data_IF_150696196252
#
_entry.id   IF_150696196252
#
_cell.length_a   1.000
_cell.length_b   1.000
_cell.length_c   1.000
_cell.angle_alpha   90.00
_cell.angle_beta   90.00
_cell.angle_gamma   90.00
#
_symmetry.space_group_name_H-M   'P 1'
#
loop_
_entity.id
_entity.type
_entity.pdbx_description
1 polymer ?
#
# COMPACT_ATOMS: atom_id res chain seq x y z
N UNK A 1 0.27 -6.03 -25.35
CA UNK A 1 -0.64 -5.34 -24.24
C UNK A 1 0.86 -4.54 -23.23
N UNK A 2 0.52 -3.31 -22.64
CA UNK A 2 1.33 -2.89 -21.75
C UNK A 2 1.28 -4.35 -20.31
N UNK A 3 2.69 -4.44 -19.94
CA UNK A 3 2.58 -5.55 -18.66
C UNK A 3 2.55 -4.85 -17.99
N UNK A 4 1.74 -5.48 -16.69
CA UNK A 4 1.92 -5.15 -14.86
C UNK A 4 2.39 -5.51 -14.35
N UNK A 5 3.74 -5.28 -13.68
CA UNK A 5 4.37 -6.48 -12.17
C UNK A 5 3.64 -5.89 -11.17
N UNK A 6 3.39 -6.69 -10.29
CA UNK A 6 3.27 -6.69 -8.70
C UNK A 6 4.38 -7.05 -7.63
N UNK A 7 4.87 -6.36 -7.44
CA UNK A 7 6.08 -6.62 -6.78
C UNK A 7 5.51 -6.05 -4.79
N UNK A 8 6.00 -7.17 -4.35
CA UNK A 8 6.13 -7.24 -2.77
C UNK A 8 7.06 -7.48 -2.24
N UNK A 9 7.44 -6.15 -1.39
CA UNK A 9 8.82 -6.46 -1.00
C UNK A 9 8.37 -6.96 0.08
N UNK A 10 9.52 -7.53 0.75
CA UNK A 10 9.74 -7.82 1.84
C UNK A 10 11.14 -8.29 2.50
N UNK A 11 11.27 -7.91 4.21
CA UNK A 11 12.77 -8.23 4.42
C UNK A 11 12.12 -8.92 5.87
N UNK A 12 13.52 -9.65 6.50
CA UNK A 12 13.34 -10.23 7.52
C UNK A 12 13.37 -9.75 8.97
N UNK A 13 14.62 -8.65 8.82
CA UNK A 13 15.02 -7.92 9.83
C UNK A 13 13.89 -6.69 10.08
N UNK A 14 12.82 -7.28 11.06
CA UNK A 14 11.94 -5.93 11.61
C UNK A 14 12.36 -6.38 13.18
N UNK A 15 12.43 -4.78 13.36
CA UNK A 15 12.87 -5.00 14.60
C UNK A 15 11.39 -5.11 15.84
N UNK A 16 10.31 -5.12 15.41
CA UNK A 16 8.83 -5.51 16.23
C UNK A 16 8.26 -6.47 16.27
N UNK A 17 8.78 -7.21 15.09
CA UNK A 17 8.61 -8.49 14.95
C UNK A 17 9.09 -9.09 14.17
N UNK A 18 10.61 -9.73 14.64
CA UNK A 18 11.28 -10.39 13.87
C UNK A 18 11.34 -11.41 12.68
N UNK A 19 10.95 -11.79 11.59
CA UNK A 19 11.13 -12.72 10.91
C UNK A 19 9.59 -12.57 10.53
N UNK A 20 9.16 -11.23 10.64
CA UNK A 20 7.51 -10.89 9.89
C UNK A 20 6.78 -11.68 8.69
N UNK A 21 7.87 -11.68 7.62
CA UNK A 21 7.04 -11.98 6.85
C UNK A 21 6.67 -13.60 6.66
N UNK A 22 7.06 -14.21 7.49
CA UNK A 22 7.06 -16.01 7.82
C UNK A 22 6.31 -16.34 9.06
N UNK A 23 5.80 -14.93 9.91
CA UNK A 23 4.65 -15.08 10.89
C UNK A 23 3.76 -15.59 10.51
N UNK A 24 3.07 -16.83 11.00
CA UNK A 24 1.65 -17.03 10.83
C UNK A 24 0.57 -16.54 11.46
N UNK A 25 -0.59 -16.77 10.66
CA UNK A 25 -1.82 -15.61 10.73
C UNK A 25 -2.48 -16.65 10.45
N UNK A 26 -3.82 -17.40 11.62
CA UNK A 26 -4.64 -18.01 11.06
C UNK A 26 -3.35 -19.87 10.54
N UNK A 27 -2.54 -19.69 10.97
CA UNK A 27 -1.47 -21.12 10.68
C UNK A 27 -1.12 -20.47 9.25
N UNK A 28 -1.18 -19.86 8.49
CA UNK A 28 -0.91 -19.49 7.12
C UNK A 28 0.62 -18.42 7.43
N UNK A 29 1.65 -18.10 6.72
CA UNK A 29 2.54 -17.80 6.19
C UNK A 29 1.95 -16.00 5.85
N UNK A 30 2.04 -14.78 6.73
CA UNK A 30 1.93 -13.52 6.44
C UNK A 30 2.09 -13.50 4.47
N UNK A 31 3.60 -13.70 4.28
CA UNK A 31 3.67 -13.60 2.98
C UNK A 31 2.68 -14.27 1.72
N UNK A 32 2.77 -15.41 2.41
CA UNK A 32 2.00 -16.63 1.52
C UNK A 32 0.30 -15.95 0.94
N UNK A 33 -0.25 -15.44 1.99
CA UNK A 33 -1.14 -14.09 2.27
C UNK A 33 -1.46 -12.76 1.00
N UNK A 34 -0.21 -12.36 1.09
CA UNK A 34 0.06 -11.31 0.31
C UNK A 34 0.05 -11.74 -0.90
N UNK A 35 0.77 -12.76 -1.36
CA UNK A 35 1.07 -13.56 -2.47
C UNK A 35 -0.23 -14.25 -3.63
N UNK A 36 -0.64 -14.87 -2.37
CA UNK A 36 -2.63 -15.10 -2.79
C UNK A 36 -2.99 -13.89 -3.49
N UNK A 37 -3.31 -12.77 -3.28
CA UNK A 37 -3.75 -11.67 -3.48
C UNK A 37 -3.48 -11.69 -4.59
N UNK A 38 -1.86 -11.25 -4.92
CA UNK A 38 -1.33 -10.70 -6.00
C UNK A 38 -1.72 -11.96 -7.30
N UNK A 39 -1.11 -13.10 -6.85
CA UNK A 39 -1.47 -13.79 -8.08
C UNK A 39 -2.95 -13.97 -8.33
N UNK A 40 -3.88 -13.98 -7.33
CA UNK A 40 -5.56 -14.09 -7.89
C UNK A 40 -5.43 -13.03 -8.79
N UNK A 41 -5.07 -11.61 -8.37
CA UNK A 41 -5.41 -10.62 -9.25
C UNK A 41 -4.46 -10.45 -10.69
N UNK A 42 -3.43 -11.02 -10.75
CA UNK A 42 -2.37 -11.08 -12.18
C UNK A 42 -3.91 -11.89 -12.85
N UNK A 43 -3.73 -13.69 -12.29
CA UNK A 43 -4.72 -14.36 -12.81
C UNK A 43 -6.39 -13.82 -13.69
N UNK A 44 -6.58 -12.69 -13.31
CA UNK A 44 -7.83 -12.09 -13.44
C UNK A 44 -7.25 -10.84 -14.38
N UNK A 45 -6.34 -10.41 -15.38
CA UNK A 45 -5.39 -9.56 -15.68
C UNK A 45 -4.33 -10.05 -16.61
N UNK A 46 -4.67 -9.71 -18.03
CA UNK A 46 -3.58 -10.37 -19.32
C UNK A 46 -2.65 -9.51 -19.08
N UNK A 47 -1.70 -10.05 -19.15
CA UNK A 47 0.07 -9.29 -18.88
C UNK A 47 0.39 -8.62 -17.57
N UNK A 48 -0.18 -9.38 -16.46
CA UNK A 48 0.25 -9.34 -15.02
C UNK A 48 1.15 -10.47 -14.49
N UNK A 49 1.83 -9.98 -14.03
CA UNK A 49 2.67 -10.99 -13.00
C UNK A 49 3.07 -9.76 -11.83
N UNK A 50 3.31 -10.86 -10.76
CA UNK A 50 3.74 -10.80 -9.69
C UNK A 50 5.42 -11.63 -9.25
N UNK A 51 5.74 -10.76 -7.87
CA UNK A 51 7.00 -11.39 -7.31
C UNK A 51 7.16 -10.97 -6.05
N UNK A 52 7.47 -11.57 -5.07
CA UNK A 52 8.03 -11.38 -3.82
C UNK A 52 8.96 -10.47 -4.17
N UNK A 53 10.33 -9.74 -3.64
CA UNK A 53 11.51 -8.98 -3.50
C UNK A 53 11.79 -9.28 -2.23
N UNK A 54 13.14 -9.65 -2.09
CA UNK A 54 13.36 -9.93 -0.86
C UNK A 54 15.13 -10.33 -0.58
N UNK A 55 15.57 -9.90 0.57
CA UNK A 55 17.16 -10.08 0.70
C UNK A 55 17.27 -10.89 1.74
N UNK A 56 16.45 -11.78 2.03
CA UNK A 56 16.82 -13.00 3.07
C UNK A 56 16.71 -14.21 2.21
N UNK A 57 17.55 -15.08 1.81
CA UNK A 57 17.34 -16.47 2.21
C UNK A 57 16.39 -17.58 2.45
N UNK A 58 15.78 -17.18 3.54
CA UNK A 58 14.64 -17.81 4.44
C UNK A 58 13.02 -17.57 3.55
N UNK A 59 13.08 -16.07 3.36
CA UNK A 59 12.18 -15.89 2.05
C UNK A 59 12.37 -16.80 1.40
N UNK A 60 13.27 -16.46 0.31
CA UNK A 60 13.58 -16.94 -0.75
C UNK A 60 13.03 -18.55 -0.53
N UNK A 61 14.14 -19.44 0.10
CA UNK A 61 13.68 -20.64 0.51
C UNK A 61 11.94 -21.54 0.57
N UNK A 62 11.79 -20.27 1.42
CA UNK A 62 9.91 -20.63 1.99
C UNK A 62 9.29 -20.34 0.72
N UNK A 63 9.44 -19.31 -0.31
CA UNK A 63 8.91 -18.98 -1.71
C UNK A 63 9.15 -20.02 -2.80
N UNK A 64 10.06 -20.62 -2.81
CA UNK A 64 10.38 -21.42 -3.69
C UNK A 64 9.67 -23.50 -3.48
N UNK A 65 9.82 -23.03 -2.17
CA UNK A 65 8.97 -24.39 -1.59
C UNK A 65 7.64 -24.12 -1.54
N UNK A 66 6.86 -23.06 -1.99
CA UNK A 66 5.11 -22.98 -2.18
C UNK A 66 4.94 -22.38 -3.95
N UNK A 67 6.20 -22.54 -5.20
CA UNK A 67 5.86 -22.24 -5.97
C UNK A 67 5.55 -20.26 -6.20
N UNK A 68 5.75 -19.66 -5.35
CA UNK A 68 5.73 -18.11 -5.45
C UNK A 68 6.66 -17.81 -6.11
N UNK A 69 6.89 -16.69 -7.02
CA UNK A 69 7.65 -16.25 -8.03
C UNK A 69 8.66 -15.08 -6.69
N UNK A 70 9.98 -15.40 -6.67
CA UNK A 70 10.66 -14.35 -6.13
C UNK A 70 12.02 -14.19 -6.47
N UNK A 71 12.64 -12.71 -5.93
CA UNK A 71 13.86 -12.44 -6.23
C UNK A 71 14.79 -11.88 -4.98
N UNK A 72 16.17 -12.46 -5.60
CA UNK A 72 16.73 -11.56 -4.62
C UNK A 72 17.43 -10.33 -4.94
N UNK A 73 17.41 -9.51 -3.89
CA UNK A 73 17.78 -7.67 -4.34
C UNK A 73 18.50 -7.26 -2.56
N UNK A 74 19.32 -6.45 -3.16
CA UNK A 74 20.25 -5.89 -2.11
C UNK A 74 19.71 -5.66 -0.56
N UNK A 75 20.55 -5.83 0.36
CA UNK A 75 20.47 -5.66 1.47
C UNK A 75 20.13 -3.45 1.71
N UNK A 76 20.86 -3.17 0.91
CA UNK A 76 21.44 -1.52 0.68
C UNK A 76 20.06 -0.82 0.44
N UNK A 77 19.21 -1.99 -0.03
CA UNK A 77 17.51 -0.81 -0.26
C UNK A 77 17.43 -0.52 1.44
N UNK A 78 16.89 0.55 1.37
CA UNK A 78 16.33 1.70 2.42
C UNK A 78 14.73 1.59 2.59
N UNK A 79 13.97 1.28 1.50
CA UNK A 79 12.67 0.84 1.60
C UNK A 79 11.44 0.24 0.47
N UNK A 80 10.50 0.25 1.10
CA UNK A 80 9.84 -0.84 0.15
C UNK A 80 10.11 -0.07 -1.85
N UNK A 81 10.12 1.25 -1.73
CA UNK A 81 10.18 1.59 -3.00
C UNK A 81 11.79 1.57 -3.88
N UNK A 82 12.48 1.72 -3.16
CA UNK A 82 14.03 1.54 -3.55
C UNK A 82 14.19 -0.29 -4.12
N UNK A 83 13.43 -1.39 -3.05
CA UNK A 83 13.69 -2.79 -3.27
C UNK A 83 12.47 -2.58 -4.53
N UNK A 84 11.38 -2.20 -5.10
CA UNK A 84 10.63 -2.46 -5.97
C UNK A 84 11.47 -2.23 -7.29
N UNK A 85 12.44 -0.89 -7.33
CA UNK A 85 12.75 -0.57 -8.34
C UNK A 85 13.65 -1.53 -8.59
N UNK A 86 14.89 -2.01 -7.73
CA UNK A 86 15.79 -2.88 -7.86
C UNK A 86 14.95 -4.69 -8.96
N UNK A 87 14.52 -5.12 -8.26
CA UNK A 87 13.82 -5.79 -8.52
C UNK A 87 13.03 -5.83 -10.04
N UNK A 88 12.33 -4.41 -10.49
CA UNK A 88 11.98 -4.17 -11.88
C UNK A 88 13.09 -4.32 -12.53
N UNK A 89 14.32 -3.53 -12.47
CA UNK A 89 15.49 -3.27 -13.10
C UNK A 89 16.47 -5.05 -13.39
N UNK A 90 16.58 -6.07 -12.47
CA UNK A 90 16.32 -7.16 -13.13
C UNK A 90 15.58 -8.25 -13.61
N UNK A 91 14.47 -7.60 -14.28
CA UNK A 91 13.24 -7.78 -15.02
C UNK A 91 13.82 -7.92 -16.36
N UNK A 92 13.79 -8.72 -17.47
CA UNK A 92 14.08 -8.78 -18.95
C UNK A 92 13.00 -7.73 -19.70
N UNK A 93 12.15 -7.21 -19.22
CA UNK A 93 11.37 -6.27 -19.82
C UNK A 93 10.74 -5.03 -18.70
N UNK A 94 10.41 -4.47 -19.28
CA UNK A 94 10.08 -2.76 -18.80
C UNK A 94 8.50 -3.32 -18.59
N UNK A 95 8.18 -3.23 -16.98
CA UNK A 95 6.42 -3.38 -17.39
C UNK A 95 6.52 -2.08 -17.36
N UNK A 96 5.03 -1.53 -17.85
CA UNK A 96 3.81 -0.09 -17.69
C UNK A 96 3.57 0.20 -16.64
N UNK A 97 3.26 -0.62 -15.75
CA UNK A 97 2.60 -0.07 -14.45
C UNK A 97 3.58 -1.47 -13.46
N UNK A 98 4.47 -1.03 -12.59
CA UNK A 98 4.84 -1.61 -11.18
C UNK A 98 3.93 -0.75 -10.13
N UNK A 99 3.13 -2.32 -9.50
CA UNK A 99 2.57 -1.75 -7.72
C UNK A 99 3.33 -2.68 -7.33
N UNK A 100 3.64 -1.76 -5.94
CA UNK A 100 4.24 -2.04 -4.49
C UNK A 100 2.84 -2.61 -3.51
N UNK A 101 2.98 -3.63 -3.41
CA UNK A 101 2.00 -4.65 -2.81
C UNK A 101 2.71 -4.29 -1.27
N UNK A 102 2.56 -4.00 -0.21
CA UNK A 102 3.46 -4.43 1.08
C UNK A 102 3.06 -5.41 1.42
N UNK A 103 4.41 -6.48 1.48
CA UNK A 103 3.96 -7.88 2.00
C UNK A 103 3.58 -7.70 3.54
N UNK A 104 2.67 -6.61 4.61
CA UNK A 104 2.64 -6.88 5.39
C UNK A 104 1.19 -6.38 5.47
N UNK A 105 0.47 -6.61 4.16
CA UNK A 105 -1.04 -6.16 4.73
C UNK A 105 -1.88 -7.31 3.74
N UNK A 106 -1.67 -8.33 4.69
CA UNK A 106 -2.47 -9.92 3.73
C UNK A 106 -3.85 -9.80 4.27
N UNK A 107 -4.45 -8.45 4.91
CA UNK A 107 -6.28 -8.22 4.69
C UNK A 107 -6.09 -6.86 3.32
N UNK A 108 -4.84 -6.94 2.14
CA UNK A 108 -5.62 -6.00 1.29
C UNK A 108 -6.44 -6.48 0.30
N UNK A 109 -7.56 -5.90 0.00
CA UNK A 109 -8.77 -6.73 -0.95
C UNK A 109 -7.94 -6.25 -2.31
N UNK A 110 -8.16 -7.30 -2.72
CA UNK A 110 -7.69 -8.04 -4.58
C UNK A 110 -8.70 -6.61 -5.36
N UNK A 111 -9.28 -6.32 -4.79
CA UNK A 111 -10.35 -5.07 -5.83
C UNK A 111 -9.76 -3.79 -5.66
N UNK A 112 -9.22 -3.76 -5.02
CA UNK A 112 -8.07 -2.12 -4.62
C UNK A 112 -7.29 -2.25 -5.42
N UNK A 113 -6.24 -3.74 -5.87
CA UNK A 113 -5.03 -3.20 -6.56
C UNK A 113 -5.87 -3.14 -7.96
N UNK A 114 -7.35 -4.35 -8.09
CA UNK A 114 -8.11 -4.11 -9.80
C UNK A 114 -8.02 -2.57 -10.10
N UNK A 115 -8.42 -1.73 -9.08
CA UNK A 115 -8.97 -0.70 -9.38
C UNK A 115 -8.02 0.42 -9.94
N UNK A 116 -6.61 0.12 -8.88
CA UNK A 116 -5.38 1.11 -9.70
C UNK A 116 -4.90 0.32 -10.81
N UNK A 117 -4.94 -1.04 -11.45
CA UNK A 117 -4.46 -0.99 -12.27
C UNK A 117 -5.35 -0.64 -13.76
N UNK A 118 -7.08 -0.56 -13.62
CA UNK A 118 -7.86 -0.31 -14.91
C UNK A 118 -7.99 1.39 -14.45
N UNK A 119 -7.27 2.06 -13.07
CA UNK A 119 -7.36 3.69 -13.37
C UNK A 119 -6.18 3.88 -14.31
N UNK A 120 -4.94 3.20 -14.08
CA UNK A 120 -4.18 3.32 -14.83
C UNK A 120 -4.17 3.05 -16.09
N UNK A 121 -4.87 1.91 -16.76
CA UNK A 121 -5.01 1.24 -17.98
C UNK A 121 -5.50 2.63 -18.92
N UNK A 122 -6.81 2.99 -18.29
CA UNK A 122 -7.11 4.09 -18.67
C UNK A 122 -6.44 5.83 -18.75
N UNK A 123 -5.69 6.22 -17.77
CA UNK A 123 -5.59 7.44 -17.70
C UNK A 123 -4.09 7.70 -17.83
N UNK A 124 -2.78 6.15 -17.76
CA UNK A 124 -1.59 6.05 -17.93
C UNK A 124 -1.26 7.44 -16.79
N UNK A 125 -1.54 7.92 -15.47
CA UNK A 125 -0.54 8.34 -14.85
C UNK A 125 0.49 7.62 -14.34
N UNK A 126 1.46 8.73 -13.81
CA UNK A 126 2.83 8.08 -13.56
C UNK A 126 2.82 7.74 -12.16
N UNK A 127 2.01 8.20 -11.21
CA UNK A 127 2.50 7.47 -9.60
C UNK A 127 0.51 7.55 -9.38
N UNK A 128 -0.10 6.58 -8.18
CA UNK A 128 -0.92 6.24 -8.59
C UNK A 128 -1.15 5.37 -6.75
N UNK A 129 -1.93 6.02 -6.42
CA UNK A 129 -2.40 5.40 -4.92
C UNK A 129 -3.79 5.39 -4.53
N UNK A 130 -3.91 4.63 -3.53
CA UNK A 130 -5.54 4.12 -3.35
C UNK A 130 -5.53 5.47 -1.82
N UNK A 131 -7.69 6.02 -1.77
CA UNK A 131 -7.36 6.60 -0.77
C UNK A 131 -9.19 6.25 -0.60
N UNK A 132 -9.85 6.39 0.54
CA UNK A 132 -10.95 6.07 1.36
C UNK A 132 -11.91 7.10 1.87
N UNK A 133 -12.80 7.17 1.29
CA UNK A 133 -13.55 8.61 1.67
C UNK A 133 -14.24 8.09 2.82
N UNK A 134 -14.44 8.68 4.05
CA UNK A 134 -14.63 7.87 5.60
C UNK A 134 -16.34 8.33 5.60
N UNK A 135 -16.90 7.52 6.06
CA UNK A 135 -17.80 7.85 6.68
C UNK A 135 -17.60 8.99 7.90
N UNK A 136 -18.95 9.19 8.44
CA UNK A 136 -18.75 9.86 10.03
C UNK A 136 -17.96 9.70 11.49
N UNK A 137 -18.66 7.56 11.39
CA UNK A 137 -18.70 7.18 12.29
C UNK A 137 -17.04 6.63 12.04
N UNK A 138 -16.25 6.84 10.77
CA UNK A 138 -14.79 6.33 10.50
C UNK A 138 -13.83 7.07 11.00
N UNK A 139 -14.46 8.55 10.78
CA UNK A 139 -13.75 9.47 10.98
C UNK A 139 -13.59 9.70 12.78
N UNK A 140 -14.50 9.53 13.08
CA UNK A 140 -14.52 9.57 15.08
C UNK A 140 -13.94 8.20 15.16
N UNK A 141 -13.51 7.63 14.56
CA UNK A 141 -12.63 5.96 14.57
C UNK A 141 -11.48 6.66 14.65
N UNK A 142 -11.03 7.19 13.72
CA UNK A 142 -9.99 7.61 13.29
C UNK A 142 -8.99 8.36 14.30
N UNK A 143 -9.88 9.70 14.76
CA UNK A 143 -9.88 10.71 15.91
C UNK A 143 -9.96 9.44 16.97
N UNK A 144 -10.22 8.62 17.62
CA UNK A 144 -10.13 8.35 18.83
C UNK A 144 -8.86 7.53 18.72
N UNK A 145 -8.24 6.71 17.53
CA UNK A 145 -7.46 5.72 17.41
C UNK A 145 -5.45 7.26 17.76
N UNK A 146 -5.72 8.30 16.62
CA UNK A 146 -4.54 9.00 16.81
C UNK A 146 -5.31 9.58 18.11
N UNK A 147 -5.77 9.95 19.37
CA UNK A 147 -5.61 10.06 21.01
C UNK A 147 -4.02 8.88 21.45
N UNK A 148 -4.25 7.73 21.01
CA UNK A 148 -3.15 6.51 21.30
C UNK A 148 -1.82 6.63 20.19
N UNK A 149 -2.57 6.95 18.80
CA UNK A 149 -0.98 6.69 18.37
C UNK A 149 -1.62 7.91 17.26
N UNK A 150 -0.95 9.20 17.95
CA UNK A 150 -1.05 10.39 16.76
C UNK A 150 -1.07 10.55 15.46
N UNK A 151 0.36 9.97 15.35
CA UNK A 151 0.85 9.72 13.55
C UNK A 151 0.57 8.29 12.78
N UNK A 152 0.02 7.52 13.21
CA UNK A 152 -1.25 6.58 12.36
C UNK A 152 -2.10 7.19 11.72
N UNK A 153 -2.41 6.58 10.38
CA UNK A 153 -3.44 6.39 9.55
C UNK A 153 -3.18 8.18 8.46
N UNK A 154 -2.30 7.89 8.01
CA UNK A 154 -1.98 9.56 6.97
C UNK A 154 -3.39 9.68 6.01
N UNK A 155 -3.91 10.79 5.80
CA UNK A 155 -4.96 11.45 5.29
C UNK A 155 -4.05 11.97 4.29
N UNK A 156 -5.18 12.30 3.14
CA UNK A 156 -4.81 12.87 1.47
C UNK A 156 -6.59 13.95 1.47
N UNK A 157 -5.62 15.05 1.25
CA UNK A 157 -6.20 15.74 0.09
C UNK A 157 -6.50 15.66 -1.48
N UNK A 158 -7.38 15.52 -2.16
CA UNK A 158 -7.37 15.55 -3.37
C UNK A 158 -8.54 16.58 -3.98
N UNK A 159 -7.85 17.10 -5.11
CA UNK A 159 -8.63 17.90 -6.38
C UNK A 159 -9.69 16.87 -6.88
N UNK A 160 -10.26 18.25 -7.71
CA UNK A 160 -11.63 17.79 -8.74
C UNK A 160 -11.45 16.84 -9.69
N UNK A 161 -10.03 16.56 -10.07
CA UNK A 161 -9.40 15.94 -11.28
C UNK A 161 -8.51 14.72 -10.49
N UNK A 162 -8.71 14.02 -8.92
CA UNK A 162 -8.68 13.76 -8.26
C UNK A 162 -7.19 13.12 -8.14
N UNK A 163 -6.02 14.30 -8.30
CA UNK A 163 -5.02 14.11 -7.99
C UNK A 163 -4.11 14.81 -6.39
N UNK A 164 -3.75 14.39 -5.64
CA UNK A 164 -3.57 14.59 -4.64
C UNK A 164 -3.03 15.94 -4.46
N UNK A 165 -3.22 16.78 -3.26
CA UNK A 165 -2.86 18.15 -3.05
C UNK A 165 -2.00 18.11 -2.26
N UNK A 166 -2.09 17.08 -1.03
CA UNK A 166 -1.25 17.06 0.55
C UNK A 166 -1.47 15.74 1.22
N UNK A 167 0.04 15.30 1.85
CA UNK A 167 -0.41 13.84 2.11
C UNK A 167 0.34 14.79 4.00
N UNK A 168 -0.90 14.33 5.07
CA UNK A 168 -0.05 14.76 6.64
C UNK A 168 -1.06 12.88 6.97
N UNK A 169 0.41 13.26 8.20
CA UNK A 169 -0.09 12.33 9.21
C UNK A 169 -1.15 13.08 10.32
N UNK A 170 -0.88 14.20 10.48
CA UNK A 170 -2.48 15.21 11.12
C UNK A 170 -3.63 14.94 9.88
N UNK A 171 -4.50 14.92 10.63
CA UNK A 171 -6.24 14.93 10.40
C UNK A 171 -6.35 16.48 9.05
N UNK A 172 -6.28 16.22 7.80
CA UNK A 172 -6.70 17.09 6.67
C UNK A 172 -7.68 16.80 6.44
N UNK A 173 -8.87 17.50 5.68
CA UNK A 173 -8.86 19.10 6.02
C UNK A 173 -8.99 19.40 7.65
N UNK A 174 -8.78 20.27 8.07
CA UNK A 174 -9.32 21.16 9.42
C UNK A 174 -11.09 21.02 9.08
N UNK A 175 -11.99 20.70 10.01
CA UNK A 175 -13.13 20.78 10.36
C UNK A 175 -13.62 22.24 11.03
N UNK A 176 -13.98 22.97 11.09
CA UNK A 176 -13.94 24.10 11.53
C UNK A 176 -15.03 24.16 12.34
N UNK A 177 -16.81 23.85 11.89
CA UNK A 177 -17.67 23.73 12.32
C UNK A 177 -18.50 22.54 12.10
N UNK A 178 -17.80 21.26 13.09
CA UNK A 178 -18.17 19.89 12.44
C UNK A 178 -19.30 19.50 12.69
N UNK A 179 -20.43 19.90 13.84
CA UNK A 179 -21.51 19.97 13.36
C UNK A 179 -22.52 20.29 12.27
N UNK A 180 -22.22 21.53 11.37
CA UNK A 180 -22.85 22.21 10.41
C UNK A 180 -22.10 20.85 9.21
N UNK A 181 -20.84 20.34 9.35
CA UNK A 181 -20.74 19.76 8.63
C UNK A 181 -21.42 18.34 8.42
N UNK A 182 -21.91 17.60 9.51
CA UNK A 182 -22.50 16.39 9.46
C UNK A 182 -23.87 16.62 9.09
N UNK A 183 -24.20 17.54 9.49
CA UNK A 183 -25.60 18.28 8.87
C UNK A 183 -26.08 18.09 7.38
N UNK A 184 -24.68 19.00 6.63
CA UNK A 184 -24.69 19.11 5.33
C UNK A 184 -23.92 18.41 4.74
N UNK A 185 -23.32 17.26 5.06
CA UNK A 185 -22.10 16.12 4.47
C UNK A 185 -22.62 14.68 4.56
N UNK A 186 -22.84 13.73 3.87
CA UNK A 186 -23.47 12.78 4.14
C UNK A 186 -22.36 11.72 4.15
N UNK A 187 -20.92 12.34 4.21
CA UNK A 187 -19.76 11.54 4.78
C UNK A 187 -18.60 12.89 5.26
N UNK A 188 -18.11 12.50 6.16
CA UNK A 188 -16.69 13.02 6.50
C UNK A 188 -15.83 13.91 5.19
N UNK A 189 -15.25 14.77 4.91
CA UNK A 189 -14.70 15.48 3.95
C UNK A 189 -13.43 14.89 4.06
N UNK A 190 -12.72 13.99 5.06
CA UNK A 190 -11.83 13.45 5.33
C UNK A 190 -11.47 12.26 4.52
N UNK A 191 -10.50 12.00 3.65
CA UNK A 191 -9.92 10.72 3.01
C UNK A 191 -8.98 10.29 3.82
N UNK A 192 -8.51 8.79 4.38
CA UNK A 192 -7.53 8.02 4.69
C UNK A 192 -6.57 7.58 3.43
N UNK A 193 -5.09 8.10 3.61
CA UNK A 193 -5.12 7.58 2.26
C UNK A 193 -4.40 5.76 2.47
N UNK A 194 -4.57 5.05 1.56
CA UNK A 194 -3.94 3.35 2.02
C UNK A 194 -2.82 3.67 1.20
N UNK A 195 -1.96 3.17 2.10
CA UNK A 195 -0.16 2.86 1.75
C UNK A 195 -0.12 1.65 0.65
N UNK A 196 -0.67 1.80 -0.69
CA UNK A 196 -0.64 1.30 -1.32
C UNK A 196 -0.48 2.04 -2.72
N UNK A 197 0.67 1.75 -3.42
CA UNK A 197 1.17 2.52 -4.68
C UNK A 197 1.59 1.86 -5.87
N UNK A 198 1.26 2.40 -7.39
CA UNK A 198 1.55 2.32 -8.22
C UNK A 198 2.36 3.19 -9.32
N UNK A 199 3.21 2.32 -10.30
CA UNK A 199 4.47 3.81 -10.86
C UNK A 199 4.41 3.41 -11.78
N UNK A 200 4.40 4.20 -12.88
CA UNK A 200 4.82 3.73 -14.44
C UNK A 200 6.32 3.81 -14.11
N UNK A 201 7.35 3.22 -15.02
CA UNK A 201 8.65 2.88 -14.92
C UNK A 201 9.39 4.35 -14.89
N UNK A 202 9.06 5.28 -15.71
CA UNK A 202 9.74 6.17 -15.78
C UNK A 202 9.84 7.42 -13.96
N UNK A 203 8.11 6.81 -13.78
CA UNK A 203 8.06 7.22 -12.36
C UNK A 203 8.96 6.98 -11.20
N UNK A 204 9.08 5.68 -11.25
CA UNK A 204 9.60 4.70 -10.41
C UNK A 204 11.55 5.36 -10.32
N UNK A 205 12.01 5.09 -11.71
CA UNK A 205 12.97 5.36 -12.02
C UNK A 205 13.80 7.12 -11.37
N UNK A 206 12.96 7.95 -11.34
CA UNK A 206 13.04 9.49 -11.15
C UNK A 206 13.37 9.14 -9.76
N UNK A 207 12.53 8.53 -9.26
CA UNK A 207 12.40 8.36 -7.93
C UNK A 207 14.17 8.65 -6.96
N UNK A 208 14.75 8.04 -8.00
CA UNK A 208 16.42 7.92 -7.49
C UNK A 208 17.53 9.14 -7.70
N UNK A 209 16.62 10.02 -8.48
CA UNK A 209 17.43 11.11 -9.21
C UNK A 209 16.88 12.43 -8.69
N UNK A 210 15.28 12.12 -8.14
CA UNK A 210 14.99 13.32 -7.51
C UNK A 210 15.42 13.85 -6.23
N UNK A 211 15.53 14.94 -5.79
CA UNK A 211 15.63 15.83 -4.24
C UNK A 211 15.24 15.00 -3.34
N UNK A 212 15.66 14.45 -2.60
CA UNK A 212 14.94 13.82 -1.36
C UNK A 212 14.13 15.02 -0.76
N UNK A 213 12.86 14.67 0.16
CA UNK A 213 11.46 15.56 0.16
C UNK A 213 11.92 16.14 1.80
N UNK A 214 12.00 17.32 2.13
CA UNK A 214 11.96 17.14 3.77
C UNK A 214 10.82 16.30 4.65
N UNK A 215 9.57 15.97 4.14
CA UNK A 215 8.60 15.39 4.41
C UNK A 215 8.80 13.86 4.60
N UNK A 216 9.10 13.58 3.39
CA UNK A 216 10.09 12.13 3.76
C UNK A 216 10.76 11.40 5.34
N UNK A 217 10.96 12.93 5.99
CA UNK A 217 11.59 12.00 7.06
C UNK A 217 11.16 11.79 8.32
N UNK A 218 11.55 10.80 8.71
CA UNK A 218 11.12 10.30 9.70
C UNK A 218 10.54 10.57 11.42
N UNK A 219 11.54 12.19 11.28
CA UNK A 219 10.82 13.16 12.66
C UNK A 219 9.80 14.04 12.52
N UNK A 220 9.46 13.90 10.61
CA UNK A 220 8.94 14.88 10.52
C UNK A 220 7.19 13.99 10.39
N UNK A 221 6.41 14.26 8.55
CA UNK A 221 5.61 13.38 8.10
C UNK A 221 6.00 11.53 8.13
N UNK A 222 7.32 11.33 7.76
CA UNK A 222 7.89 10.06 7.39
C UNK A 222 7.31 9.36 6.22
N UNK A 223 6.53 10.40 5.32
CA UNK A 223 6.03 9.87 4.32
C UNK A 223 6.85 10.16 2.86
N UNK A 224 7.24 8.73 2.29
CA UNK A 224 8.24 9.00 1.05
C UNK A 224 7.85 9.25 -0.16
N UNK A 225 6.32 9.25 0.31
CA UNK A 225 5.55 9.64 -1.49
C UNK A 225 5.59 10.98 -1.80
N UNK A 226 6.14 12.00 -0.67
CA UNK A 226 6.34 13.36 -0.53
C UNK A 226 7.20 13.92 -1.69
N UNK A 227 8.30 13.14 -1.74
CA UNK A 227 9.14 13.15 -2.85
C UNK A 227 8.68 13.57 -4.28
N UNK A 228 7.59 12.93 -4.73
CA UNK A 228 7.50 12.81 -6.22
C UNK A 228 6.25 14.06 -6.13
N UNK A 229 5.25 14.53 -4.74
CA UNK A 229 4.45 15.71 -4.78
C UNK A 229 5.38 17.41 -4.60
N UNK A 230 6.34 17.01 -3.95
CA UNK A 230 7.23 18.62 -3.69
C UNK A 230 8.26 18.33 -5.12
N UNK A 231 8.66 17.46 -6.06
CA UNK A 231 9.70 17.74 -7.19
C UNK A 231 8.15 17.65 -8.69
N UNK A 232 6.39 17.98 -7.96
CA UNK A 232 6.15 18.89 -9.02
C UNK A 232 5.39 16.97 -9.84
N UNK A 233 5.92 16.02 -9.54
CA UNK A 233 5.09 14.99 -10.22
C UNK A 233 3.97 14.37 -9.25
N UNK A 234 2.53 14.90 -10.59
CA UNK A 234 1.15 14.53 -9.97
C UNK A 234 0.93 13.13 -9.82
N UNK A 235 0.33 12.64 -8.01
CA UNK A 235 -0.17 11.39 -7.64
C UNK A 235 -1.84 11.30 -7.84
N UNK A 236 -1.84 10.23 -8.66
CA UNK A 236 -3.51 9.95 -9.23
C UNK A 236 -3.98 9.29 -8.05
N UNK A 237 -5.05 9.81 -7.42
CA UNK A 237 -5.91 8.93 -5.66
C UNK A 237 -7.14 8.07 -6.75
N UNK A 238 -7.16 7.13 -6.63
CA UNK A 238 -7.85 6.17 -6.84
C UNK A 238 -8.91 5.99 -5.17
N UNK A 239 -10.30 6.18 -5.71
CA UNK A 239 -11.24 5.84 -4.57
C UNK A 239 -11.72 4.41 -4.58
N UNK A 240 -11.14 4.37 -3.49
CA UNK A 240 -11.75 2.84 -2.76
C UNK A 240 -12.36 2.63 -1.99
N UNK A 241 -13.01 1.53 -1.57
CA UNK A 241 -13.76 1.01 -0.34
C UNK A 241 -13.43 -0.37 0.03
N UNK A 242 -13.44 -0.54 1.29
CA UNK A 242 -13.89 -2.25 2.16
C UNK A 242 -14.71 -3.25 1.65
N UNK A 243 -15.81 -2.69 1.36
CA UNK A 243 -17.07 -2.96 0.72
C UNK A 243 -17.11 -4.07 2.38
N UNK A 244 -17.69 -3.04 2.87
CA UNK A 244 -17.98 -3.25 4.58
C UNK A 244 -16.57 -4.14 5.37
N UNK A 245 -15.92 -4.36 4.79
CA UNK A 245 -14.92 -5.32 5.66
C UNK A 245 -14.19 -4.52 6.57
N UNK A 246 -13.41 -4.86 7.76
CA UNK A 246 -12.37 -4.08 8.34
C UNK A 246 -11.23 -4.17 7.43
N UNK A 247 -10.11 -3.48 7.94
CA UNK A 247 -8.83 -3.90 7.30
C UNK A 247 -7.74 -3.31 8.55
N UNK A 248 -6.48 -3.60 8.66
CA UNK A 248 -5.52 -2.89 9.28
C UNK A 248 -4.28 -1.87 8.21
N UNK A 249 -4.03 -1.38 8.71
CA UNK A 249 -2.60 -0.56 8.09
C UNK A 249 -1.19 -1.20 7.73
N UNK A 250 -1.36 -2.28 8.02
CA UNK A 250 -0.04 -3.20 7.76
C UNK A 250 -0.25 -4.31 9.54
N UNK A 251 0.69 -5.07 9.33
CA UNK A 251 1.32 -5.97 10.43
C UNK A 251 2.67 -5.67 11.00
N UNK A 252 2.86 -4.91 12.03
CA UNK A 252 3.89 -4.25 12.33
C UNK A 252 4.44 -4.73 13.85
N UNK A 253 3.29 -5.85 14.71
CA UNK A 253 3.77 -5.96 16.10
C UNK A 253 2.79 -7.43 16.49
N UNK A 254 2.93 -8.13 17.27
CA UNK A 254 2.17 -8.95 17.36
C UNK A 254 0.55 -8.85 17.74
N UNK A 255 0.54 -7.41 18.28
CA UNK A 255 -1.23 -6.94 18.16
C UNK A 255 -1.62 -6.73 17.09
N UNK A 256 -0.85 -6.59 16.29
CA UNK A 256 -1.34 -6.26 14.39
C UNK A 256 -1.27 -7.95 14.13
N UNK A 257 -0.78 -9.14 14.42
CA UNK A 257 -1.23 -10.35 14.17
C UNK A 257 -2.36 -10.57 14.34
N UNK A 258 -2.92 -10.67 15.63
CA UNK A 258 -3.93 -10.76 16.59
C UNK A 258 -5.27 -10.12 15.62
N UNK A 259 -5.14 -8.92 15.65
CA UNK A 259 -5.78 -8.19 14.86
C UNK A 259 -6.29 -8.20 13.36
N UNK A 260 -4.94 -8.61 12.61
CA UNK A 260 -6.07 -9.34 11.52
C UNK A 260 -6.73 -10.83 11.28
N UNK A 261 -5.76 -11.36 12.75
CA UNK A 261 -6.99 -12.99 12.59
C UNK A 261 -8.28 -12.51 13.53
N UNK A 262 -8.93 -11.12 14.25
CA UNK A 262 -10.13 -11.21 14.05
C UNK A 262 -10.55 -11.02 13.22
N UNK A 263 -10.03 -9.93 12.37
CA UNK A 263 -10.81 -9.52 10.76
C UNK A 263 -10.80 -10.81 10.12
N UNK A 264 -10.28 -11.67 9.90
CA UNK A 264 -10.69 -13.25 9.05
C UNK A 264 -11.33 -13.60 9.66
N UNK A 265 -11.73 -13.89 11.08
CA UNK A 265 -12.59 -14.59 11.54
C UNK A 265 -14.25 -13.87 11.60
N UNK A 266 -14.06 -12.83 11.26
CA UNK A 266 -15.40 -12.00 11.13
C UNK A 266 -16.31 -12.00 9.93
N UNK A 267 -15.10 -11.45 8.69
CA UNK A 267 -14.84 -11.31 7.63
C UNK A 267 -14.72 -12.64 6.86
N UNK A 268 -14.59 -13.44 7.36
CA UNK A 268 -13.65 -14.77 6.37
C UNK A 268 -12.85 -14.78 5.75
N UNK A 269 -11.87 -15.67 4.90
CA UNK A 269 -11.03 -15.40 4.25
C UNK A 269 -11.46 -14.66 2.58
N UNK A 270 -10.90 -13.96 1.75
CA UNK A 270 -10.92 -13.77 0.74
C UNK A 270 -11.41 -15.14 -0.37
N UNK A 271 -12.09 -15.01 -1.28
CA UNK A 271 -12.17 -16.17 -2.17
C UNK A 271 -11.07 -15.73 -3.63
N UNK A 272 -10.51 -16.02 -3.45
CA UNK A 272 -9.52 -16.05 -4.14
C UNK A 272 -8.95 -17.16 -5.29
N UNK A 273 -10.09 -18.40 -5.49
CA UNK A 273 -10.29 -18.94 -6.51
C UNK A 273 -10.75 -18.41 -7.79
#
# INVERSE_FOLDING_TARGET
MEKVLIVIPARYDSSRLPGKPLVKIKGIEMIKRVSDIADFVCRKNESCSYLVATDDERIVSFCESREIPVMMTSTNCKSGTERCYEAVRKQDTNPGLIINLQGDNPTCPPWILQDLIDTWRKEKADVLTASVLLGWSEYDQLLAMKKETPYSGTTVLVDRLGYALAFSKQTIPAIRKEDQARDLLPKSPVRRHVGLYAYSGRALESYFSLPPSVYERSYIEGLEQMRFLENGIKMRVVDVDYRGRETTSGVDSPEDVKRVEEILEKYGEFDLS
#
